data_IF_104718904628
#
_entry.id   IF_104718904628
#
_cell.length_a   1.000
_cell.length_b   1.000
_cell.length_c   1.000
_cell.angle_alpha   90.00
_cell.angle_beta   90.00
_cell.angle_gamma   90.00
#
_symmetry.space_group_name_H-M   'P 1'
#
loop_
_entity.id
_entity.type
_entity.pdbx_description
1 polymer ?
#
# COMPACT_ATOMS: atom_id res chain seq x y z
N UNK A 1 -15.25 8.85 3.55
CA UNK A 1 -15.56 9.67 2.11
C UNK A 1 -13.71 9.65 1.40
N UNK A 2 -14.17 9.28 0.30
CA UNK A 2 -12.09 8.94 -0.36
C UNK A 2 -11.77 10.04 -0.15
N UNK A 3 -11.48 10.75 0.41
CA UNK A 3 -10.31 12.05 0.38
C UNK A 3 -9.31 12.20 -1.41
N UNK A 4 -9.15 11.05 -1.79
CA UNK A 4 -8.03 10.73 -2.66
C UNK A 4 -9.08 11.16 -4.30
N UNK A 5 -10.33 10.89 -4.03
CA UNK A 5 -11.77 10.95 -4.86
C UNK A 5 -11.98 11.86 -5.44
N UNK A 6 -12.21 12.58 -4.13
CA UNK A 6 -12.83 14.70 -3.92
C UNK A 6 -11.75 15.25 -4.42
N UNK A 7 -10.43 14.96 -4.21
CA UNK A 7 -9.50 15.93 -4.32
C UNK A 7 -9.39 15.69 -6.21
N UNK A 8 -9.20 14.26 -6.44
CA UNK A 8 -9.43 14.34 -7.98
C UNK A 8 -10.10 14.68 -8.82
N UNK A 9 -11.62 14.46 -8.78
CA UNK A 9 -12.79 14.98 -9.07
C UNK A 9 -12.95 16.51 -8.77
N UNK A 10 -12.02 17.41 -8.31
CA UNK A 10 -12.46 19.02 -8.20
C UNK A 10 -10.72 19.52 -8.54
N UNK A 11 -9.66 18.86 -9.04
CA UNK A 11 -8.23 18.98 -9.60
C UNK A 11 -8.45 19.81 -11.23
N UNK A 12 -9.73 19.50 -11.44
CA UNK A 12 -10.34 20.16 -12.96
C UNK A 12 -11.32 21.07 -12.74
N UNK A 13 -11.93 21.80 -11.57
CA UNK A 13 -12.85 22.13 -11.68
C UNK A 13 -14.25 21.69 -11.96
N UNK A 14 -14.37 20.61 -11.91
CA UNK A 14 -14.60 19.56 -12.09
C UNK A 14 -15.25 18.98 -13.26
N UNK A 15 -14.26 19.22 -14.41
CA UNK A 15 -14.88 19.02 -15.55
C UNK A 15 -14.36 17.36 -15.76
N UNK A 16 -13.88 16.71 -15.44
CA UNK A 16 -13.22 15.38 -15.39
C UNK A 16 -14.03 14.81 -14.27
N UNK A 17 -14.62 13.80 -14.65
CA UNK A 17 -15.07 12.71 -13.44
C UNK A 17 -14.78 11.51 -13.36
N UNK A 18 -13.70 11.37 -12.63
CA UNK A 18 -13.00 10.08 -12.34
C UNK A 18 -13.82 9.02 -11.74
N UNK A 19 -14.11 7.72 -12.22
CA UNK A 19 -15.18 6.50 -11.18
C UNK A 19 -13.59 6.04 -10.16
N UNK A 20 -13.75 6.05 -9.30
CA UNK A 20 -12.88 5.84 -8.30
C UNK A 20 -13.37 4.29 -7.71
N UNK A 21 -12.58 3.54 -7.34
CA UNK A 21 -12.81 1.96 -6.82
C UNK A 21 -11.97 2.11 -5.65
N UNK A 22 -12.52 1.51 -4.34
CA UNK A 22 -11.83 1.26 -3.36
C UNK A 22 -11.78 -0.49 -3.20
N UNK A 23 -10.60 -1.27 -3.36
CA UNK A 23 -10.60 -2.56 -3.39
C UNK A 23 -9.69 -2.94 -2.17
N UNK A 24 -8.92 -2.27 -1.23
CA UNK A 24 -8.67 -2.36 -0.06
C UNK A 24 -9.87 -3.24 0.87
N UNK A 25 -8.48 -4.30 1.99
CA UNK A 25 -9.43 -5.37 2.57
C UNK A 25 -8.66 -4.86 3.76
N UNK A 26 -9.08 -4.79 5.07
CA UNK A 26 -9.04 -4.91 6.17
C UNK A 26 -7.56 -6.35 6.52
N UNK A 27 -6.83 -5.63 6.74
CA UNK A 27 -5.24 -7.24 7.56
C UNK A 27 -5.01 -8.09 6.02
N UNK A 28 -5.17 -7.42 5.06
CA UNK A 28 -4.51 -8.42 3.59
C UNK A 28 -3.42 -8.33 3.90
N UNK A 29 -2.97 -9.47 3.80
CA UNK A 29 -1.64 -9.51 3.30
C UNK A 29 -1.13 -9.57 2.03
N UNK A 30 -0.05 -9.53 1.06
CA UNK A 30 0.52 -9.89 -0.27
C UNK A 30 -0.75 -10.60 -1.09
N UNK A 31 -0.84 -12.06 -0.38
CA UNK A 31 -1.02 -13.23 -0.90
C UNK A 31 -2.59 -12.94 -0.66
N UNK A 32 -3.28 -12.20 0.19
CA UNK A 32 -5.02 -11.56 -0.21
C UNK A 32 -5.21 -10.83 -1.24
N UNK A 33 -4.38 -10.22 -1.69
CA UNK A 33 -4.23 -9.07 -2.96
C UNK A 33 -4.28 -9.96 -4.14
N UNK A 34 -3.38 -11.01 -4.09
CA UNK A 34 -3.17 -11.83 -5.08
C UNK A 34 -4.13 -12.36 -5.17
N UNK A 35 -4.94 -13.35 -4.62
CA UNK A 35 -6.28 -14.13 -4.92
C UNK A 35 -7.31 -13.49 -5.37
N UNK A 36 -7.59 -11.78 -4.99
CA UNK A 36 -8.60 -11.28 -5.42
C UNK A 36 -8.40 -10.25 -6.73
N UNK A 37 -7.23 -10.25 -6.98
CA UNK A 37 -6.34 -9.32 -8.19
C UNK A 37 -7.33 -9.77 -9.45
N UNK A 38 -7.39 -10.50 -10.05
CA UNK A 38 -7.95 -10.88 -11.43
C UNK A 38 -9.32 -10.16 -11.55
N UNK A 39 -9.97 -10.84 -10.56
CA UNK A 39 -11.83 -10.46 -10.26
C UNK A 39 -11.77 -8.73 -10.23
N UNK A 40 -11.16 -8.47 -9.20
CA UNK A 40 -11.41 -7.01 -8.80
C UNK A 40 -10.84 -6.00 -9.46
N UNK A 41 -9.61 -6.27 -10.10
CA UNK A 41 -8.98 -5.29 -10.28
C UNK A 41 -8.83 -5.63 -12.22
N UNK A 42 -7.92 -6.43 -12.75
CA UNK A 42 -7.78 -6.88 -13.90
C UNK A 42 -9.07 -6.52 -14.79
N UNK A 43 -10.05 -7.74 -14.73
CA UNK A 43 -11.16 -7.52 -15.73
C UNK A 43 -12.31 -6.61 -15.62
N UNK A 44 -11.44 -5.66 -14.56
CA UNK A 44 -12.18 -4.46 -14.34
C UNK A 44 -12.03 -3.15 -15.05
N UNK A 45 -10.82 -3.61 -16.13
CA UNK A 45 -9.75 -2.75 -16.89
C UNK A 45 -9.98 -1.54 -16.30
N UNK A 46 -8.96 -1.54 -15.25
CA UNK A 46 -9.04 0.33 -14.85
C UNK A 46 -7.90 1.24 -15.51
N UNK A 47 -7.81 2.14 -15.52
CA UNK A 47 -7.08 3.06 -16.59
C UNK A 47 -5.98 3.57 -15.53
N UNK A 48 -5.46 3.70 -14.16
CA UNK A 48 -5.05 3.08 -13.15
C UNK A 48 -5.70 2.59 -12.24
N UNK A 49 -4.00 1.59 -11.62
CA UNK A 49 -3.65 0.82 -10.22
C UNK A 49 -2.82 1.08 -9.46
N UNK A 50 -3.62 1.87 -7.56
CA UNK A 50 -2.62 2.03 -7.07
C UNK A 50 -2.64 0.84 -6.29
N UNK A 51 -1.29 0.10 -5.49
CA UNK A 51 -1.06 -0.61 -4.45
C UNK A 51 -0.62 0.09 -3.50
N UNK A 52 -0.94 -0.64 -2.12
CA UNK A 52 -0.51 0.04 -0.96
C UNK A 52 -0.67 -1.27 -0.12
N UNK A 53 0.53 -1.97 0.25
CA UNK A 53 0.60 -3.10 0.75
C UNK A 53 1.97 -3.90 1.65
N UNK A 54 1.68 -4.23 2.72
CA UNK A 54 3.14 -4.86 2.98
C UNK A 54 3.39 -4.93 4.92
N UNK A 55 2.41 -3.86 5.55
CA UNK A 55 2.23 -3.38 6.94
C UNK A 55 2.01 -4.62 7.54
N UNK A 56 0.79 -5.55 7.22
CA UNK A 56 0.22 -6.57 7.87
C UNK A 56 1.40 -8.01 7.73
N UNK A 57 2.05 -8.13 6.56
CA UNK A 57 3.44 -8.78 6.07
C UNK A 57 4.18 -8.86 7.24
N UNK A 58 4.23 -7.45 7.43
CA UNK A 58 5.39 -7.08 8.66
C UNK A 58 5.16 -7.28 10.32
N UNK A 59 3.39 -7.36 10.36
CA UNK A 59 2.82 -7.74 11.54
C UNK A 59 3.05 -9.20 11.50
N UNK A 60 2.61 -10.29 10.05
CA UNK A 60 2.50 -11.66 10.55
C UNK A 60 4.14 -12.02 11.23
N UNK A 61 5.26 -11.49 10.22
CA UNK A 61 6.58 -11.90 10.81
C UNK A 61 6.93 -11.33 12.13
N UNK A 62 6.15 -10.15 12.54
CA UNK A 62 6.58 -9.67 13.92
C UNK A 62 5.94 -10.62 14.99
N UNK A 63 4.86 -11.48 14.34
CA UNK A 63 3.75 -12.00 15.42
C UNK A 63 4.57 -13.28 15.77
N UNK A 64 4.98 -13.63 14.67
CA UNK A 64 5.03 -15.33 14.21
C UNK A 64 6.50 -15.55 14.27
N UNK A 65 7.79 -15.18 13.80
CA UNK A 65 8.92 -15.34 13.72
C UNK A 65 9.12 -15.37 12.33
N UNK A 66 8.04 -15.29 11.00
CA UNK A 66 8.28 -15.85 10.26
C UNK A 66 8.69 -14.61 8.95
N UNK A 67 10.08 -14.92 8.56
CA UNK A 67 10.73 -13.72 7.91
C UNK A 67 10.29 -13.48 6.32
N UNK A 68 9.84 -12.30 5.42
CA UNK A 68 9.44 -11.85 4.66
C UNK A 68 9.44 -12.99 3.46
N UNK A 69 10.43 -13.75 3.67
CA UNK A 69 11.24 -14.38 2.28
C UNK A 69 10.05 -16.22 2.77
N UNK A 70 10.03 -16.63 3.97
CA UNK A 70 9.18 -17.65 4.17
C UNK A 70 7.72 -17.24 4.00
N UNK A 71 7.53 -16.09 4.30
CA UNK A 71 6.10 -15.68 3.41
C UNK A 71 5.90 -15.19 2.04
N UNK A 72 7.10 -15.44 1.39
CA UNK A 72 6.74 -15.93 -0.40
C UNK A 72 6.66 -14.21 -0.58
N UNK A 73 7.01 -12.90 -0.01
CA UNK A 73 6.26 -11.92 -0.06
C UNK A 73 6.45 -11.27 -1.58
N UNK A 74 8.20 -11.12 -1.54
CA UNK A 74 9.01 -10.94 -2.92
C UNK A 74 8.30 -11.17 -4.46
N UNK A 75 8.45 -12.48 -4.26
CA UNK A 75 7.48 -13.23 -5.34
C UNK A 75 6.04 -13.32 -5.44
N UNK A 76 5.78 -12.94 -4.67
CA UNK A 76 4.06 -12.60 -4.18
C UNK A 76 4.15 -11.65 -5.10
N UNK A 77 4.47 -9.96 -4.81
CA UNK A 77 4.16 -9.21 -5.02
C UNK A 77 5.07 -8.48 -6.16
N UNK A 78 6.39 -9.72 -7.16
CA UNK A 78 6.71 -9.43 -7.96
C UNK A 78 5.07 -9.93 -9.33
N UNK A 79 5.01 -10.82 -8.67
CA UNK A 79 3.59 -11.47 -9.70
C UNK A 79 2.59 -10.67 -9.78
N UNK A 80 2.00 -9.62 -9.20
CA UNK A 80 1.12 -8.96 -8.82
C UNK A 80 1.11 -7.77 -9.55
N UNK A 81 2.47 -7.29 -9.88
CA UNK A 81 3.11 -6.37 -10.42
C UNK A 81 3.07 -6.67 -11.83
N UNK A 82 3.31 -7.93 -11.91
CA UNK A 82 4.41 -8.47 -13.55
C UNK A 82 2.39 -8.74 -14.13
N UNK A 83 1.35 -9.30 -13.12
CA UNK A 83 0.03 -9.43 -13.92
C UNK A 83 -0.49 -8.26 -14.23
N UNK A 84 -0.77 -7.19 -13.65
CA UNK A 84 -1.46 -5.97 -13.65
C UNK A 84 -0.14 -5.21 -15.18
N UNK A 85 1.09 -5.30 -14.97
CA UNK A 85 1.37 -4.72 -16.08
C UNK A 85 1.35 -5.37 -17.67
N UNK A 86 1.27 -6.29 -17.81
CA UNK A 86 1.25 -7.41 -18.38
C UNK A 86 -0.28 -7.55 -19.04
N UNK A 87 -0.88 -7.91 -18.12
CA UNK A 87 -2.57 -7.91 -18.42
C UNK A 87 -3.12 -6.83 -18.93
N UNK A 88 -3.03 -5.38 -18.50
CA UNK A 88 -3.51 -4.24 -18.53
C UNK A 88 -2.55 -3.30 -19.04
N UNK A 89 -3.42 -2.35 -19.50
CA UNK A 89 -2.65 -0.97 -19.63
C UNK A 89 -2.79 0.17 -19.05
N UNK A 90 -3.26 -0.30 -17.38
CA UNK A 90 -3.23 0.63 -15.90
C UNK A 90 -1.99 1.21 -16.11
N UNK A 91 -1.84 2.40 -15.86
CA UNK A 91 -1.20 2.95 -15.12
C UNK A 91 -0.82 2.42 -14.15
N UNK A 92 0.21 1.42 -13.33
CA UNK A 92 0.53 1.39 -12.15
C UNK A 92 1.01 2.43 -11.07
N UNK A 93 1.04 2.76 -9.85
CA UNK A 93 1.12 3.39 -8.79
C UNK A 93 1.31 2.34 -7.59
N UNK A 94 2.87 2.16 -7.53
CA UNK A 94 3.06 1.04 -6.24
C UNK A 94 2.99 2.34 -4.79
N UNK A 95 2.99 2.14 -3.79
CA UNK A 95 3.10 3.29 -2.65
C UNK A 95 3.57 1.80 -1.35
N UNK A 96 5.04 2.83 -0.55
CA UNK A 96 5.88 1.76 0.48
C UNK A 96 4.55 1.79 1.40
N UNK A 97 4.67 0.34 1.99
CA UNK A 97 4.09 0.32 3.55
C UNK A 97 4.77 1.38 4.30
N UNK A 98 3.72 1.71 5.61
CA UNK A 98 4.30 2.34 6.42
C UNK A 98 3.46 2.30 7.73
N UNK A 99 4.18 2.23 9.38
CA UNK A 99 3.89 2.42 10.58
C UNK A 99 4.34 3.72 10.86
N UNK A 100 3.39 3.92 11.98
CA UNK A 100 3.97 5.31 13.11
C UNK A 100 4.26 4.78 14.55
N UNK A 101 5.61 4.92 14.45
CA UNK A 101 6.32 3.55 16.01
C UNK A 101 5.63 4.43 17.55
N UNK A 102 3.99 4.67 17.11
CA UNK A 102 3.12 4.67 18.41
C UNK A 102 2.06 3.97 18.26
N UNK A 103 2.16 2.82 19.99
CA UNK A 103 2.94 2.92 20.61
C UNK A 103 3.86 2.53 20.66
N UNK A 104 4.87 2.80 21.30
CA UNK A 104 6.52 2.22 21.41
C UNK A 104 7.03 1.05 20.34
N UNK A 105 6.31 -0.21 21.00
CA UNK A 105 5.91 -1.67 20.41
C UNK A 105 6.24 -1.74 18.82
N UNK A 106 5.84 -0.50 18.21
CA UNK A 106 6.19 -0.72 16.47
C UNK A 106 7.40 0.67 16.22
N UNK A 107 8.06 0.64 17.06
CA UNK A 107 9.41 1.05 16.54
C UNK A 107 10.44 -0.40 16.30
N UNK A 108 9.73 -1.22 16.75
CA UNK A 108 10.89 -2.62 16.49
C UNK A 108 10.35 -2.74 15.13
N UNK A 109 8.77 -2.69 14.24
CA UNK A 109 8.43 -3.08 13.29
C UNK A 109 9.21 -2.21 11.75
N UNK A 110 9.94 -0.98 12.42
CA UNK A 110 10.43 -0.47 11.49
C UNK A 110 11.53 -0.52 10.42
N UNK A 111 12.70 -1.88 11.07
CA UNK A 111 13.43 -2.58 10.04
C UNK A 111 12.72 -3.69 9.31
N UNK A 112 12.17 -3.93 9.27
CA UNK A 112 10.22 -5.31 8.54
C UNK A 112 9.83 -3.88 7.39
N UNK A 113 9.32 -2.95 8.07
CA UNK A 113 8.87 -1.90 7.08
C UNK A 113 10.15 -1.50 6.03
N UNK A 114 10.64 -1.41 6.50
CA UNK A 114 12.10 -0.98 5.16
C UNK A 114 12.15 -1.98 4.22
N UNK A 115 12.65 -2.94 5.02
CA UNK A 115 12.76 -4.17 4.12
C UNK A 115 12.03 -4.22 3.41
N UNK A 116 10.38 -4.50 3.63
CA UNK A 116 9.28 -4.04 2.56
C UNK A 116 9.86 -3.47 1.31
N UNK A 117 9.48 -2.16 2.13
CA UNK A 117 9.68 -1.26 0.88
C UNK A 117 10.74 -0.84 -0.05
N UNK A 118 12.20 -1.83 0.24
CA UNK A 118 13.11 -2.09 -0.68
C UNK A 118 12.65 -3.10 -1.46
N UNK A 119 12.08 -4.28 -1.17
CA UNK A 119 11.06 -4.83 -2.35
C UNK A 119 10.81 -3.82 -2.85
N UNK A 120 9.61 -3.93 -2.50
CA UNK A 120 8.58 -2.72 -3.17
C UNK A 120 9.09 -1.97 -4.48
N UNK A 121 10.15 -1.36 -4.06
CA UNK A 121 10.55 -0.36 -4.94
C UNK A 121 11.57 -0.98 -5.95
N UNK A 122 12.05 -1.96 -5.36
CA UNK A 122 13.42 -3.01 -6.23
C UNK A 122 12.42 -3.32 -7.91
N UNK A 123 11.07 -3.93 -7.48
CA UNK A 123 10.38 -4.43 -8.27
C UNK A 123 9.59 -3.62 -9.03
N UNK A 124 9.10 -2.42 -8.16
CA UNK A 124 8.46 -1.17 -9.30
C UNK A 124 9.08 -1.03 -10.25
N UNK A 125 10.51 -0.78 -9.95
CA UNK A 125 11.89 -0.35 -11.24
C UNK A 125 11.83 -1.14 -12.17
N UNK A 126 11.68 -2.31 -11.58
CA UNK A 126 11.85 -3.26 -12.85
C UNK A 126 11.12 -3.54 -13.50
N UNK A 127 9.77 -3.09 -13.44
CA UNK A 127 8.49 -2.68 -14.31
C UNK A 127 7.81 -1.62 -14.85
N UNK A 128 8.71 -0.69 -14.42
CA UNK A 128 8.58 0.39 -14.94
C UNK A 128 7.06 1.20 -14.17
N UNK A 129 7.17 1.01 -13.02
CA UNK A 129 5.85 1.47 -12.24
C UNK A 129 6.36 2.69 -11.69
N UNK A 130 5.57 3.49 -11.18
CA UNK A 130 5.44 4.42 -10.07
C UNK A 130 5.56 4.03 -8.85
N UNK A 131 6.51 4.50 -8.16
CA UNK A 131 6.58 4.07 -7.05
C UNK A 131 6.45 5.60 -5.87
N UNK A 132 5.71 5.46 -4.76
CA UNK A 132 5.96 6.95 -3.57
C UNK A 132 6.18 6.00 -2.31
N UNK A 133 7.44 6.92 -2.07
CA UNK A 133 7.55 6.65 -0.14
C UNK A 133 7.12 7.23 0.58
N UNK A 134 6.41 6.75 1.33
CA UNK A 134 5.35 7.12 2.12
C UNK A 134 5.81 7.29 3.93
N UNK A 135 6.58 6.20 4.42
CA UNK A 135 6.97 6.55 5.81
C UNK A 135 7.48 7.76 6.02
N UNK A 136 8.40 8.04 5.34
CA UNK A 136 9.13 9.61 6.00
C UNK A 136 8.39 10.79 5.97
N UNK A 137 7.04 10.82 5.03
CA UNK A 137 6.34 11.78 4.95
C UNK A 137 5.19 11.58 6.20
N UNK A 138 4.92 10.64 6.38
CA UNK A 138 3.94 10.16 7.62
C UNK A 138 4.79 10.21 8.72
N UNK A 139 5.73 10.42 8.97
CA UNK A 139 6.71 10.91 10.18
C UNK A 139 6.78 12.18 10.74
N UNK A 140 6.92 12.90 9.13
CA UNK A 140 7.21 14.18 9.50
C UNK A 140 5.24 14.90 9.92
N UNK A 141 4.90 14.72 9.45
CA UNK A 141 3.16 14.96 9.73
C UNK A 141 3.17 14.33 11.32
N UNK A 142 3.79 13.29 11.50
CA UNK A 142 3.28 13.11 12.96
C UNK A 142 3.97 13.73 13.93
N UNK A 143 5.22 13.96 13.58
CA UNK A 143 6.18 14.92 14.72
C UNK A 143 5.32 15.99 14.85
N UNK A 144 4.65 16.54 13.64
CA UNK A 144 3.99 18.39 14.11
C UNK A 144 3.45 18.18 14.71
N UNK A 145 2.10 17.24 14.10
CA UNK A 145 1.15 16.94 14.95
C UNK A 145 0.79 16.39 16.21
N UNK A 146 1.45 15.65 16.87
CA UNK A 146 1.53 14.38 17.43
C UNK A 146 1.29 12.97 17.29
N UNK A 147 1.89 11.96 17.51
CA UNK A 147 1.62 10.69 17.09
C UNK A 147 0.15 9.92 17.12
N UNK A 148 -0.44 10.24 18.38
CA UNK A 148 -2.21 10.33 18.11
C UNK A 148 -2.84 10.60 17.64
N UNK A 149 -2.75 11.99 16.86
CA UNK A 149 -3.38 12.79 15.82
C UNK A 149 -3.21 12.49 14.24
N UNK A 150 -2.48 11.14 14.11
CA UNK A 150 -2.42 10.89 12.60
C UNK A 150 -2.87 9.54 12.08
N UNK A 151 -3.32 9.47 13.55
CA UNK A 151 -4.37 7.93 13.29
C UNK A 151 -5.41 8.29 14.16
N UNK A 152 -6.66 7.83 13.34
CA UNK A 152 -8.28 7.82 13.58
C UNK A 152 -8.28 7.49 14.26
N UNK A 153 -8.04 6.05 14.16
CA UNK A 153 -8.42 4.54 15.02
C UNK A 153 -7.45 4.31 16.10
N UNK A 154 -6.60 4.89 16.53
CA UNK A 154 -5.73 4.00 17.25
C UNK A 154 -5.20 2.23 17.21
N UNK A 155 -5.44 2.15 15.70
CA UNK A 155 -5.32 1.45 14.60
C UNK A 155 -4.23 1.34 14.25
N UNK A 156 -2.37 1.74 14.34
CA UNK A 156 -1.83 1.90 13.75
C UNK A 156 -0.99 1.14 12.13
N UNK A 157 -2.14 -0.03 12.46
CA UNK A 157 -1.82 -1.10 11.15
C UNK A 157 -2.85 -0.88 10.29
N UNK A 158 -3.90 0.61 10.21
CA UNK A 158 -5.33 0.87 9.59
C UNK A 158 -4.59 2.11 8.98
N UNK A 159 -3.92 1.88 7.49
CA UNK A 159 -3.89 2.52 6.48
C UNK A 159 -4.72 2.18 5.40
N UNK A 160 -5.70 1.46 5.59
CA UNK A 160 -6.45 0.62 4.29
C UNK A 160 -7.82 1.02 4.44
N UNK A 161 -8.44 2.47 4.92
CA UNK A 161 -10.01 2.74 4.42
C UNK A 161 -10.29 3.58 4.65
N UNK A 162 -10.62 5.00 4.41
CA UNK A 162 -11.77 5.61 4.83
C UNK A 162 -12.02 6.61 3.19
#
# INVERSE_FOLDING_TARGET
>A
MNMVAEKLNDSDGGRKKYDIMNRGHDGFTIHGVKRILEKKCILKRPDVVSILIGCNDVGVMMNTGKSLEEQQFEACYEAIVKEITEQSDAKLICMSPFIVPYPGMYENWIPGIKQTERIEKKIAEKYHADFLTLQDMIILKAEKAGYESVTTDKSYTKCQTK
#
